data_IF_134696967230
#
_entry.id   IF_134696967230
#
_cell.length_a   1.000
_cell.length_b   1.000
_cell.length_c   1.000
_cell.angle_alpha   90.00
_cell.angle_beta   90.00
_cell.angle_gamma   90.00
#
_symmetry.space_group_name_H-M   'P 1'
#
loop_
_entity.id
_entity.type
_entity.pdbx_description
1 polymer ?
#
# COMPACT_ATOMS: atom_id res chain seq x y z
N UNK A 1 35.81 -13.65 -1.70
CA UNK A 1 34.79 -12.99 -2.48
C UNK A 1 33.56 -13.06 -2.36
N UNK A 2 32.95 -12.23 -2.26
CA UNK A 2 31.58 -12.43 -2.03
C UNK A 2 30.94 -12.51 -3.41
N UNK A 3 29.51 -13.46 -2.44
CA UNK A 3 28.82 -14.35 -3.40
C UNK A 3 27.62 -13.11 -3.38
N UNK A 4 26.79 -12.68 -4.24
CA UNK A 4 26.31 -12.40 -4.80
C UNK A 4 25.02 -13.51 -4.91
N UNK A 5 24.14 -13.57 -3.43
CA UNK A 5 22.60 -14.29 -3.27
C UNK A 5 22.07 -14.65 -4.49
N UNK A 6 21.14 -15.38 -4.59
CA UNK A 6 19.89 -15.26 -5.95
C UNK A 6 19.23 -13.63 -5.43
N UNK A 7 18.90 -13.76 -4.47
CA UNK A 7 17.66 -13.15 -4.67
C UNK A 7 18.58 -11.47 -4.96
N UNK A 8 19.83 -11.21 -4.34
CA UNK A 8 20.24 -9.92 -4.88
C UNK A 8 20.25 -10.02 -6.01
N UNK A 9 20.78 -11.11 -7.07
CA UNK A 9 20.66 -11.07 -8.21
C UNK A 9 19.68 -10.74 -9.16
N UNK A 10 18.22 -11.33 -8.74
CA UNK A 10 17.31 -11.02 -8.92
C UNK A 10 16.71 -9.70 -8.93
N UNK A 11 17.21 -8.85 -7.95
CA UNK A 11 16.97 -7.64 -7.25
C UNK A 11 17.50 -6.91 -8.02
N UNK A 12 18.73 -7.18 -8.72
CA UNK A 12 19.54 -6.53 -9.32
C UNK A 12 18.93 -6.28 -10.81
N UNK A 13 18.30 -7.12 -11.14
CA UNK A 13 17.56 -7.43 -12.98
C UNK A 13 16.24 -6.28 -12.58
N UNK A 14 15.44 -5.69 -11.79
CA UNK A 14 14.72 -5.22 -11.63
C UNK A 14 14.44 -3.35 -11.44
N UNK A 15 14.30 -2.92 -12.41
CA UNK A 15 14.28 -1.50 -12.36
C UNK A 15 14.05 -1.14 -11.15
N UNK A 16 14.78 0.00 -11.36
CA UNK A 16 14.49 0.80 -9.98
C UNK A 16 13.07 1.50 -9.84
N UNK A 17 12.20 1.78 -10.63
CA UNK A 17 10.50 2.51 -11.22
C UNK A 17 10.24 0.85 -10.28
N UNK A 18 10.18 0.20 -10.95
CA UNK A 18 9.19 -1.26 -10.20
C UNK A 18 9.77 -1.27 -9.08
N UNK A 19 10.80 -1.41 -8.09
CA UNK A 19 10.97 -1.37 -6.99
C UNK A 19 10.64 -0.17 -6.27
N UNK A 20 10.38 0.64 -6.38
CA UNK A 20 10.01 2.06 -5.86
C UNK A 20 8.62 1.83 -6.20
N UNK A 21 7.81 1.42 -6.54
CA UNK A 21 6.59 1.10 -6.90
C UNK A 21 5.76 -0.24 -6.08
N UNK A 22 6.42 -1.33 -5.75
CA UNK A 22 6.53 -2.15 -5.38
C UNK A 22 6.87 -1.47 -3.65
N UNK A 23 7.43 -1.06 -3.07
CA UNK A 23 7.41 -0.39 -1.83
C UNK A 23 7.00 0.55 -1.55
N UNK A 24 6.35 1.76 -2.68
CA UNK A 24 5.12 2.42 -2.07
C UNK A 24 3.81 1.48 -1.88
N UNK A 25 3.63 0.22 -2.41
CA UNK A 25 2.73 -0.28 -2.39
C UNK A 25 2.37 -0.86 -1.30
N UNK A 26 3.67 -1.16 -0.68
CA UNK A 26 3.66 -1.64 1.17
C UNK A 26 3.73 -0.54 2.13
N UNK A 27 4.44 0.57 1.42
CA UNK A 27 4.02 1.99 2.74
C UNK A 27 2.22 2.27 2.94
N UNK A 28 1.89 1.80 1.56
CA UNK A 28 0.52 2.19 1.54
C UNK A 28 -0.23 1.28 2.64
N UNK A 29 -0.03 -0.31 2.02
CA UNK A 29 -0.57 -0.69 2.99
C UNK A 29 -0.24 -0.70 4.87
N UNK A 30 0.89 -0.87 5.12
CA UNK A 30 1.13 -0.06 6.03
C UNK A 30 0.77 1.02 6.85
N UNK A 31 0.51 2.03 6.19
CA UNK A 31 -0.22 2.96 6.30
C UNK A 31 -1.94 2.50 6.98
N UNK A 32 -2.30 2.04 5.51
CA UNK A 32 -3.71 1.66 6.52
C UNK A 32 -3.76 0.55 7.44
N UNK A 33 -3.10 -0.59 7.76
CA UNK A 33 -3.03 -0.89 8.58
C UNK A 33 -3.44 -0.49 10.16
N UNK A 34 -2.15 0.84 9.88
CA UNK A 34 -1.86 1.41 11.15
C UNK A 34 -3.43 2.43 11.77
N UNK A 35 -4.05 3.00 10.35
CA UNK A 35 -5.12 3.30 10.42
C UNK A 35 -6.00 2.67 10.97
N UNK A 36 -6.66 1.73 10.54
CA UNK A 36 -7.55 0.49 10.69
C UNK A 36 -6.88 0.02 12.59
N UNK A 37 -5.75 -0.34 12.77
CA UNK A 37 -5.36 -0.66 14.17
C UNK A 37 -6.06 0.61 15.11
N UNK A 38 -5.48 1.75 15.10
CA UNK A 38 -5.66 2.93 15.60
C UNK A 38 -7.37 3.59 15.61
N UNK A 39 -8.36 2.33 14.78
CA UNK A 39 -9.82 3.05 14.93
C UNK A 39 -9.96 1.41 15.40
N UNK A 40 -9.77 0.93 15.53
CA UNK A 40 -10.33 0.02 16.35
C UNK A 40 -10.91 -1.58 15.07
N UNK A 41 -10.53 -1.29 13.96
CA UNK A 41 -11.16 -1.55 12.69
C UNK A 41 -10.53 -2.60 11.96
N UNK A 42 -11.34 -3.38 11.30
CA UNK A 42 -10.88 -4.66 10.27
C UNK A 42 -10.95 -4.85 8.90
N UNK A 43 -10.17 -5.54 8.74
CA UNK A 43 -10.36 -5.46 6.66
C UNK A 43 -11.83 -5.47 6.42
N UNK A 44 -12.72 -6.26 7.03
CA UNK A 44 -14.20 -6.50 6.95
C UNK A 44 -14.60 -5.15 7.35
N UNK A 45 -14.67 -4.40 8.19
CA UNK A 45 -15.31 -3.07 8.19
C UNK A 45 -14.86 -2.15 7.13
N UNK A 46 -13.79 -2.21 6.63
CA UNK A 46 -13.42 -1.35 5.45
C UNK A 46 -13.93 -1.58 4.50
N UNK A 47 -13.81 -3.07 4.23
CA UNK A 47 -15.22 -3.77 2.90
C UNK A 47 -16.08 -2.76 3.06
N UNK A 48 -16.99 -3.08 4.30
CA UNK A 48 -18.14 -2.88 4.76
C UNK A 48 -18.28 -0.99 4.11
N UNK A 49 -17.04 -0.17 4.63
CA UNK A 49 -17.53 1.23 4.38
C UNK A 49 -17.17 1.43 2.91
N UNK A 50 -16.35 0.49 2.22
CA UNK A 50 -16.61 0.34 0.12
C UNK A 50 -16.99 0.09 -0.30
N UNK A 51 -18.02 -0.63 0.27
CA UNK A 51 -19.11 -1.87 -0.32
C UNK A 51 -18.20 -2.69 -1.35
N UNK A 52 -17.57 -3.40 -0.56
CA UNK A 52 -16.40 -4.12 -1.58
C UNK A 52 -16.50 -5.69 -0.70
N UNK A 53 -15.89 -6.13 -1.28
CA UNK A 53 -16.14 -8.14 -0.38
C UNK A 53 -14.73 -7.88 0.21
N UNK A 54 -14.64 -8.80 1.73
CA UNK A 54 -13.67 -8.45 2.26
C UNK A 54 -12.44 -9.38 1.70
N UNK A 55 -12.48 -9.88 0.59
CA UNK A 55 -11.54 -11.33 0.12
C UNK A 55 -10.58 -9.57 -1.02
N UNK A 56 -11.45 -8.64 -1.29
CA UNK A 56 -11.07 -8.08 -2.03
C UNK A 56 -10.06 -7.12 -1.21
N UNK A 57 -10.61 -6.70 0.07
CA UNK A 57 -9.50 -5.51 0.86
C UNK A 57 -8.11 -6.70 1.26
N UNK A 58 -8.44 -8.10 1.42
CA UNK A 58 -7.57 -9.08 1.63
C UNK A 58 -5.98 -9.40 0.59
N UNK A 59 -6.80 -9.43 -0.42
CA UNK A 59 -5.88 -8.92 -2.00
C UNK A 59 -4.93 -7.39 -1.21
N UNK A 60 -5.70 -6.70 -1.22
CA UNK A 60 -4.94 -5.00 -1.37
C UNK A 60 -4.03 -5.56 -0.02
N UNK A 61 -4.06 -5.87 1.05
CA UNK A 61 -3.40 -5.87 2.28
C UNK A 61 -1.92 -6.70 2.25
N UNK A 62 -1.85 -7.48 1.12
CA UNK A 62 -0.77 -8.48 0.92
C UNK A 62 0.30 -7.50 0.38
N UNK A 63 -0.01 -6.12 -0.12
CA UNK A 63 1.23 -5.81 -0.33
C UNK A 63 1.67 -5.82 -1.58
N UNK A 64 0.84 -6.11 -2.88
CA UNK A 64 1.61 -6.37 -4.29
C UNK A 64 0.61 -5.54 -4.61
N UNK A 65 -0.20 -5.31 -4.25
CA UNK A 65 -1.52 -4.77 -5.09
C UNK A 65 -0.56 -3.46 -5.42
N UNK A 66 -1.63 -2.74 -6.99
CA UNK A 66 -1.25 -1.85 -7.40
C UNK A 66 -2.35 -0.64 -7.06
N UNK A 67 -2.50 0.36 -6.40
CA UNK A 67 -3.58 1.03 -5.96
C UNK A 67 -3.54 1.95 -7.43
N UNK A 68 -4.49 2.68 -7.06
CA UNK A 68 -4.76 3.52 -7.86
C UNK A 68 -5.48 4.38 -6.85
N UNK A 69 -5.22 5.75 -7.85
CA UNK A 69 -5.34 7.50 -7.04
C UNK A 69 -6.50 7.06 -6.28
N UNK A 70 -7.70 6.78 -7.67
CA UNK A 70 -9.33 6.48 -6.71
C UNK A 70 -9.29 5.60 -5.84
N UNK A 71 -8.55 4.58 -5.58
CA UNK A 71 -8.78 3.70 -4.65
C UNK A 71 -8.40 4.29 -3.25
N UNK A 72 -7.22 5.13 -3.17
CA UNK A 72 -6.56 5.39 -2.35
C UNK A 72 -7.62 6.26 -1.99
N UNK A 73 -7.55 7.84 -2.86
CA UNK A 73 -9.19 8.94 -2.53
C UNK A 73 -10.03 7.80 -1.30
N UNK A 74 -10.86 6.73 -2.33
CA UNK A 74 -12.01 6.11 -1.74
C UNK A 74 -11.63 5.64 -0.16
N UNK A 75 -10.68 5.31 0.07
CA UNK A 75 -10.11 4.91 1.41
C UNK A 75 -9.63 5.86 2.30
N UNK A 76 -9.38 7.16 1.75
CA UNK A 76 -8.96 8.24 2.84
C UNK A 76 -10.01 8.64 3.33
N UNK A 77 -11.24 9.09 2.21
CA UNK A 77 -12.49 9.55 2.61
C UNK A 77 -13.47 8.65 3.77
N UNK A 78 -13.34 7.45 3.28
CA UNK A 78 -13.97 6.43 4.16
C UNK A 78 -13.15 6.40 5.77
N UNK A 79 -11.89 6.32 5.87
CA UNK A 79 -11.44 6.39 6.82
C UNK A 79 -10.98 7.90 7.62
N UNK A 80 -11.21 8.79 7.10
CA UNK A 80 -11.06 10.20 7.64
C UNK A 80 -9.61 10.30 8.45
N UNK A 81 -8.71 9.83 6.96
CA UNK A 81 -7.12 9.90 7.39
C UNK A 81 -6.27 9.92 6.26
N UNK A 82 -5.13 10.65 6.19
CA UNK A 82 -4.66 10.40 5.06
C UNK A 82 -3.41 9.44 4.83
N UNK A 83 -3.64 8.89 3.14
CA UNK A 83 -2.62 7.83 3.22
C UNK A 83 -1.43 8.18 2.47
N UNK A 84 -2.08 8.97 0.88
CA UNK A 84 -1.07 9.74 0.79
C UNK A 84 -0.96 11.22 0.30
N UNK A 85 0.04 11.78 0.91
CA UNK A 85 0.75 13.04 0.77
C UNK A 85 1.59 13.25 -0.45
N UNK A 86 1.34 14.23 -1.20
CA UNK A 86 2.40 14.77 -2.39
C UNK A 86 3.04 15.95 -1.67
N UNK A 87 4.12 15.78 -1.96
CA UNK A 87 5.27 16.51 -1.10
C UNK A 87 4.91 17.97 -2.18
N UNK A 88 5.15 18.92 -1.57
CA UNK A 88 4.76 20.69 -1.83
C UNK A 88 6.35 20.49 -2.54
N UNK A 89 5.93 21.70 -3.54
CA UNK A 89 7.02 22.45 -4.46
C UNK A 89 7.88 23.36 -3.96
N UNK A 90 8.75 23.29 -3.32
CA UNK A 90 9.28 24.66 -2.53
C UNK A 90 10.01 25.82 -3.93
N UNK A 91 9.81 26.54 -4.11
CA UNK A 91 9.99 28.04 -4.67
C UNK A 91 10.94 29.14 -4.16
#
# INVERSE_FOLDING_TARGET
MKRISIIEARRAKVSPEVRRSVNLSFLIVDRIHAILEARGLKQKDLANMLGKKESEISKWMRGTHNFTIDTISSIENVLSYPILQVAETQR
#
